data_IF_495993447283
#
_entry.id   IF_495993447283
#
_cell.length_a   1.000
_cell.length_b   1.000
_cell.length_c   1.000
_cell.angle_alpha   90.00
_cell.angle_beta   90.00
_cell.angle_gamma   90.00
#
_symmetry.space_group_name_H-M   'P 1'
#
loop_
_entity.id
_entity.type
_entity.pdbx_description
1 polymer ?
#
# COMPACT_ATOMS: atom_id res chain seq x y z
N UNK A 1 4.57 9.22 -4.20
CA UNK A 1 4.06 8.38 -4.02
C UNK A 1 2.90 8.02 -2.80
N UNK A 2 3.01 8.31 -1.58
CA UNK A 2 2.58 8.39 0.03
C UNK A 2 0.76 8.58 -0.44
N UNK A 3 0.96 9.90 -0.85
CA UNK A 3 -0.89 10.40 -1.18
C UNK A 3 -1.60 9.30 -2.43
N UNK A 4 -1.16 9.36 -3.46
CA UNK A 4 -1.33 7.66 -3.97
C UNK A 4 -2.03 6.56 -3.39
N UNK A 5 -0.91 6.30 -2.56
CA UNK A 5 -1.07 4.80 -1.98
C UNK A 5 -2.18 5.09 -0.53
N UNK A 6 -2.16 6.38 0.30
CA UNK A 6 -3.17 6.79 0.54
C UNK A 6 -4.71 6.74 0.14
N UNK A 7 -5.02 7.70 -0.65
CA UNK A 7 -6.38 7.12 -1.92
C UNK A 7 -6.77 5.76 -1.78
N UNK A 8 -5.82 5.18 -2.48
CA UNK A 8 -6.22 3.20 -2.77
C UNK A 8 -6.06 2.76 -1.28
N UNK A 9 -6.13 2.57 -0.19
CA UNK A 9 -6.11 2.17 0.86
C UNK A 9 -7.53 3.29 1.91
N UNK A 10 -7.91 4.44 1.70
CA UNK A 10 -8.92 5.11 1.88
C UNK A 10 -10.22 4.46 0.97
N UNK A 11 -10.13 4.29 -0.25
CA UNK A 11 -11.03 4.27 -1.06
C UNK A 11 -11.33 2.70 -2.03
N UNK A 12 -10.16 2.21 -2.04
CA UNK A 12 -10.33 0.76 -2.20
C UNK A 12 -10.34 -0.21 -1.25
N UNK A 13 -9.26 -0.28 0.31
CA UNK A 13 -9.59 -0.66 1.37
C UNK A 13 -10.16 -0.35 2.25
N UNK A 14 -11.33 0.97 2.37
CA UNK A 14 -11.85 1.36 3.34
C UNK A 14 -11.29 1.53 4.44
N UNK A 15 -9.63 1.77 4.75
CA UNK A 15 -8.81 2.29 5.53
C UNK A 15 -9.24 3.81 6.57
N UNK A 16 -9.56 3.78 7.44
CA UNK A 16 -9.33 4.79 8.53
C UNK A 16 -8.46 5.99 7.98
N UNK A 17 -8.51 7.53 7.43
CA UNK A 17 -7.47 8.09 7.21
C UNK A 17 -6.45 8.46 7.67
N UNK A 18 -7.06 8.83 9.86
CA UNK A 18 -6.65 8.61 10.73
C UNK A 18 -5.73 7.67 11.10
N UNK A 19 -5.45 6.53 10.76
CA UNK A 19 -5.07 5.20 10.58
C UNK A 19 -3.54 5.07 9.83
N UNK A 20 -4.19 6.01 8.33
CA UNK A 20 -3.30 5.91 7.23
C UNK A 20 -1.79 6.75 7.84
N UNK A 21 -1.33 6.60 8.62
CA UNK A 21 0.25 7.50 9.11
C UNK A 21 1.42 7.06 8.93
N UNK A 22 2.62 7.35 8.54
CA UNK A 22 3.71 6.98 7.49
C UNK A 22 4.18 6.26 8.65
N UNK A 23 4.23 6.51 10.04
CA UNK A 23 4.85 5.80 11.17
C UNK A 23 4.23 4.85 11.55
N UNK A 24 2.72 4.50 11.47
CA UNK A 24 1.61 4.12 11.80
C UNK A 24 2.07 2.27 11.42
N UNK A 25 2.05 1.12 12.10
CA UNK A 25 2.33 -0.06 11.46
C UNK A 25 1.06 -0.45 10.78
N UNK A 26 1.29 -1.39 9.84
CA UNK A 26 0.10 -2.32 9.17
C UNK A 26 -1.06 -2.88 9.79
N UNK A 27 -0.60 -3.28 10.86
CA UNK A 27 -1.79 -3.60 12.10
C UNK A 27 -2.89 -2.85 12.57
N UNK A 28 -1.63 -1.66 12.94
CA UNK A 28 -2.28 -0.38 13.43
C UNK A 28 -3.25 0.35 12.27
N UNK A 29 -2.82 0.07 10.74
CA UNK A 29 -3.47 0.68 9.88
C UNK A 29 -4.66 -0.63 9.15
N UNK A 30 -5.26 -1.59 9.82
CA UNK A 30 -5.95 -2.26 9.30
C UNK A 30 -5.26 -3.19 7.77
N UNK A 31 -3.99 -3.00 7.57
CA UNK A 31 -3.73 -3.76 7.04
C UNK A 31 -3.14 -5.16 6.92
N UNK A 32 -3.75 -6.01 7.07
CA UNK A 32 -4.08 -7.50 7.24
C UNK A 32 -3.88 -8.31 6.18
N UNK A 33 -3.06 -9.59 5.76
CA UNK A 33 -3.00 -10.25 5.17
C UNK A 33 -3.85 -10.00 3.83
N UNK A 34 -5.07 -10.16 3.95
CA UNK A 34 -6.59 -9.93 2.92
C UNK A 34 -5.91 -8.52 2.44
N UNK A 35 -5.55 -7.55 3.06
CA UNK A 35 -5.44 -5.62 2.43
C UNK A 35 -4.67 -6.07 1.88
N UNK A 36 -3.32 -6.77 1.83
CA UNK A 36 -2.34 -7.08 1.42
C UNK A 36 -2.84 -6.99 -0.18
N UNK A 37 -3.46 -8.46 -0.33
CA UNK A 37 -4.18 -9.15 -1.30
C UNK A 37 -4.90 -8.04 -2.45
N UNK A 38 -5.36 -7.28 -1.70
CA UNK A 38 -6.70 -5.96 -2.16
C UNK A 38 -5.33 -4.89 -2.38
N UNK A 39 -4.72 -4.57 -1.92
CA UNK A 39 -3.43 -3.62 -2.72
C UNK A 39 -2.78 -3.85 -3.40
N UNK A 40 -2.57 -5.57 -3.44
CA UNK A 40 -1.37 -5.45 -4.84
C UNK A 40 -2.62 -5.53 -6.24
N UNK A 41 -3.63 -5.97 -6.17
CA UNK A 41 -4.71 -6.04 -7.01
C UNK A 41 -4.87 -4.04 -7.46
N UNK A 42 -5.30 -3.86 -6.75
CA UNK A 42 -5.25 -2.11 -6.79
C UNK A 42 -4.32 -1.37 -7.44
N UNK A 43 -3.11 -1.65 -6.79
CA UNK A 43 -1.92 -0.76 -7.53
C UNK A 43 -1.65 -1.56 -8.99
N UNK A 44 -1.81 -2.99 -9.36
CA UNK A 44 -2.02 -3.34 -10.48
C UNK A 44 -2.87 -2.57 -11.30
N UNK A 45 -4.26 -2.55 -10.97
CA UNK A 45 -5.02 -2.21 -11.76
C UNK A 45 -4.92 -0.45 -11.78
N UNK A 46 -4.85 0.07 -11.13
CA UNK A 46 -4.91 1.76 -11.11
C UNK A 46 -4.06 2.79 -11.52
N UNK A 47 -2.24 1.79 -11.16
CA UNK A 47 -1.05 2.13 -11.45
C UNK A 47 -0.34 1.40 -12.59
N UNK A 48 -0.49 0.27 -13.06
CA UNK A 48 -0.11 -0.92 -14.03
C UNK A 48 1.08 -1.24 -13.05
N UNK A 49 1.40 -1.27 -11.64
CA UNK A 49 2.30 -1.94 -11.20
C UNK A 49 2.88 -3.13 -11.04
N UNK A 50 2.85 -4.20 -11.33
CA UNK A 50 3.07 -5.45 -10.57
C UNK A 50 4.17 -5.54 -9.15
N UNK A 51 3.30 -5.65 -8.10
CA UNK A 51 3.76 -5.77 -6.29
C UNK A 51 3.24 -7.12 -5.86
N UNK A 52 4.06 -7.97 -5.80
CA UNK A 52 3.25 -9.11 -4.99
C UNK A 52 3.06 -8.81 -3.60
N UNK A 53 2.00 -9.55 -3.08
CA UNK A 53 1.41 -9.44 -1.39
C UNK A 53 2.36 -10.13 -0.71
N UNK A 54 3.02 -10.36 -1.15
CA UNK A 54 4.58 -11.02 -0.05
C UNK A 54 5.24 -9.75 -0.09
N UNK A 55 5.79 -9.25 -1.34
CA UNK A 55 6.28 -8.03 -1.05
C UNK A 55 5.96 -6.72 -0.07
N UNK A 56 4.73 -6.81 -0.22
CA UNK A 56 3.76 -5.72 0.49
C UNK A 56 3.83 -5.81 2.13
N UNK A 57 3.93 -7.36 2.14
CA UNK A 57 3.95 -8.30 3.60
C UNK A 57 5.62 -7.65 4.04
N UNK A 58 6.91 -7.47 3.37
CA UNK A 58 8.06 -7.38 3.82
C UNK A 58 7.75 -5.76 4.91
N UNK A 59 7.18 -4.81 4.33
CA UNK A 59 6.89 -3.38 4.79
C UNK A 59 6.51 -3.73 6.13
N UNK A 60 7.23 -3.12 6.98
CA UNK A 60 6.27 -3.15 8.38
C UNK A 60 5.26 -1.73 8.35
N UNK A 61 5.80 -0.86 7.96
CA UNK A 61 5.03 0.20 8.00
C UNK A 61 3.81 1.09 7.29
N UNK A 62 3.70 1.49 7.67
CA UNK A 62 2.43 2.13 5.75
C UNK A 62 3.42 3.31 5.02
N UNK A 63 4.45 3.85 5.82
CA UNK A 63 5.47 4.47 5.06
C UNK A 63 6.65 3.69 4.39
N UNK A 64 7.01 2.51 4.99
CA UNK A 64 8.13 1.68 3.65
C UNK A 64 6.61 0.71 2.97
N UNK A 65 5.63 0.39 2.94
CA UNK A 65 4.73 0.59 2.05
C UNK A 65 4.49 1.94 0.88
N UNK A 66 4.94 3.02 1.32
CA UNK A 66 4.31 4.00 0.27
C UNK A 66 5.85 3.64 -0.74
N UNK A 67 6.94 3.54 0.03
CA UNK A 67 8.15 3.47 -0.38
C UNK A 67 8.41 2.44 -1.61
N UNK A 68 8.00 1.27 -0.96
CA UNK A 68 8.14 0.04 -1.62
C UNK A 68 7.51 0.28 -3.23
N UNK A 69 6.15 0.65 -3.50
CA UNK A 69 5.23 1.40 -4.45
C UNK A 69 6.23 2.07 -4.65
N UNK A 70 6.86 3.35 -4.73
CA UNK A 70 7.09 4.25 -5.26
C UNK A 70 8.52 3.92 -6.34
N UNK A 71 9.32 2.65 -5.30
CA UNK A 71 10.75 2.22 -6.04
C UNK A 71 10.01 1.41 -7.27
N UNK A 72 9.03 0.45 -6.84
CA UNK A 72 8.27 -0.19 -7.79
C UNK A 72 7.83 0.69 -9.29
N UNK A 73 6.98 1.70 -9.00
CA UNK A 73 6.74 2.85 -10.09
C UNK A 73 7.80 3.60 -10.42
N UNK A 74 8.56 3.64 -10.17
CA UNK A 74 10.18 4.33 -10.55
C UNK A 74 11.05 3.30 -11.59
N UNK A 75 10.89 2.10 -11.34
CA UNK A 75 11.50 1.08 -12.17
C UNK A 75 10.46 0.72 -13.50
N UNK A 76 9.52 0.58 -13.31
CA UNK A 76 8.29 0.59 -14.27
C UNK A 76 8.29 1.82 -15.62
N UNK A 77 8.33 2.75 -15.12
CA UNK A 77 8.80 3.86 -15.78
C UNK A 77 9.87 3.76 -17.18
#
# INVERSE_FOLDING_TARGET
MYEQLKTILITDLHVAEDDVRPEATREEAGLDSLAMVELSMALGKRLGLDVSDDELLEAATVGELARLVEERAAQAA
#
